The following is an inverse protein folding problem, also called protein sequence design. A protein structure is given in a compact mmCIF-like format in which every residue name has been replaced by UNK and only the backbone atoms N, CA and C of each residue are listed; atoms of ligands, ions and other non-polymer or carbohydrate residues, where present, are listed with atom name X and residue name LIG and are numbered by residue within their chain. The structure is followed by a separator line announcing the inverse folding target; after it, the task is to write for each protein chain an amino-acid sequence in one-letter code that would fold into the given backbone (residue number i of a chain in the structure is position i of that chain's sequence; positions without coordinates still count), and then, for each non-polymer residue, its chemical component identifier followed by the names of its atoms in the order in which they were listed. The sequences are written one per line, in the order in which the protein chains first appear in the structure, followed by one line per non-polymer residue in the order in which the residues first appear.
data_IF_525332651690
#
_entry.id   IF_525332651690
#
_cell.length_a   1.000
_cell.length_b   1.000
_cell.length_c   1.000
_cell.angle_alpha   90.00
_cell.angle_beta   90.00
_cell.angle_gamma   90.00
#
_symmetry.space_group_name_H-M   'P 1'
#
loop_
_entity.id
_entity.type
_entity.pdbx_description
1 polymer ?
#
# COMPACT_ATOMS: atom_id res chain seq x y z
N UNK A 1 -2.07 -21.71 5.20
CA UNK A 1 -2.42 -20.40 5.30
C UNK A 1 -1.70 -20.15 3.79
N UNK A 2 -2.89 -19.78 3.15
CA UNK A 2 -1.41 -19.15 1.64
C UNK A 2 -1.28 -17.25 2.03
N UNK A 3 -0.05 -17.53 1.37
CA UNK A 3 0.49 -16.21 1.59
C UNK A 3 -0.18 -15.40 0.53
N UNK A 4 -0.17 -14.37 0.56
CA UNK A 4 -0.43 -13.29 -0.40
C UNK A 4 0.00 -13.25 -1.65
N UNK A 5 -0.67 -13.32 -2.42
CA UNK A 5 0.48 -13.04 -3.62
C UNK A 5 0.41 -11.61 -4.13
N UNK A 6 -0.69 -10.64 -3.89
CA UNK A 6 -0.04 -9.32 -4.24
C UNK A 6 -0.52 -8.18 -3.21
N UNK A 7 0.27 -7.27 -3.30
CA UNK A 7 0.09 -5.91 -2.04
C UNK A 7 -0.21 -4.91 -3.45
N UNK A 8 -1.03 -3.98 -2.95
CA UNK A 8 -1.20 -2.32 -3.40
C UNK A 8 -0.80 -1.53 -2.18
N UNK A 9 -0.22 -0.98 -2.22
CA UNK A 9 0.16 0.11 -1.23
C UNK A 9 0.22 1.46 -1.18
N UNK A 10 -0.19 2.10 -0.08
CA UNK A 10 -0.18 3.80 -0.44
C UNK A 10 0.22 3.78 1.17
N UNK A 11 1.08 4.69 0.78
CA UNK A 11 2.24 5.41 2.31
C UNK A 11 3.64 6.47 2.22
N UNK A 12 2.81 7.25 2.98
CA UNK A 12 3.83 8.68 2.38
C UNK A 12 5.73 8.59 2.40
N UNK A 13 5.76 7.99 3.88
CA UNK A 13 7.06 8.41 4.24
C UNK A 13 7.51 6.65 4.69
N UNK A 14 7.34 5.61 4.48
CA UNK A 14 7.25 4.40 4.59
C UNK A 14 8.79 3.87 5.77
N UNK A 15 8.26 3.60 6.69
CA UNK A 15 9.46 3.00 7.91
C UNK A 15 10.37 2.25 7.75
N UNK A 16 11.48 1.85 7.70
CA UNK A 16 12.25 1.06 7.38
C UNK A 16 12.21 -0.24 7.96
N UNK A 17 11.41 -0.47 8.52
CA UNK A 17 11.26 -2.14 9.09
C UNK A 17 9.74 -2.35 7.73
N UNK A 18 9.11 -1.85 7.57
CA UNK A 18 8.10 -1.78 6.02
C UNK A 18 8.82 -2.36 4.68
N UNK A 19 9.90 -1.49 4.88
CA UNK A 19 11.03 -2.08 3.26
C UNK A 19 11.74 -3.01 3.37
N UNK A 20 12.21 -3.00 4.55
CA UNK A 20 12.80 -4.62 4.99
C UNK A 20 11.77 -6.14 4.78
N UNK A 21 10.75 -5.83 5.30
CA UNK A 21 9.16 -6.69 5.21
C UNK A 21 9.44 -7.24 3.72
N UNK A 22 8.88 -5.36 2.86
CA UNK A 22 8.12 -5.93 1.74
C UNK A 22 9.39 -6.52 0.65
N UNK A 23 10.76 -6.35 0.84
CA UNK A 23 11.48 -6.63 0.10
C UNK A 23 11.95 -8.11 0.41
N UNK A 24 11.39 -9.24 1.21
CA UNK A 24 11.06 -10.20 1.46
C UNK A 24 10.01 -11.07 1.31
N UNK A 25 9.19 -9.88 0.73
CA UNK A 25 7.98 -10.76 0.18
C UNK A 25 7.45 -10.99 -1.64
N UNK A 26 7.44 -12.38 -1.94
CA UNK A 26 7.64 -13.07 -3.08
C UNK A 26 6.52 -12.59 -4.08
N UNK A 27 5.68 -11.98 -3.84
CA UNK A 27 4.29 -11.68 -4.52
C UNK A 27 4.53 -10.17 -5.07
N UNK A 28 3.40 -9.88 -5.90
CA UNK A 28 3.15 -8.79 -6.61
C UNK A 28 3.25 -7.55 -5.55
N UNK A 29 3.99 -6.38 -5.45
CA UNK A 29 4.06 -5.37 -5.16
C UNK A 29 3.32 -3.30 -5.56
N UNK A 30 2.91 -3.44 -5.98
CA UNK A 30 2.59 -1.72 -6.53
C UNK A 30 2.67 -0.95 -4.86
N UNK A 31 3.33 0.06 -5.27
CA UNK A 31 3.87 1.34 -4.10
C UNK A 31 3.14 2.65 -4.77
N UNK A 32 2.48 3.55 -4.13
CA UNK A 32 2.30 4.85 -3.97
C UNK A 32 3.00 5.52 -2.79
N UNK A 33 3.66 6.41 -2.53
CA UNK A 33 4.64 7.32 -1.88
C UNK A 33 5.29 8.36 -2.10
N UNK A 34 5.23 9.60 -1.55
CA UNK A 34 6.26 10.91 -1.30
C UNK A 34 7.93 10.56 -1.28
N UNK A 35 8.37 9.32 -1.05
CA UNK A 35 9.37 9.00 -0.32
C UNK A 35 10.07 8.44 -2.26
N UNK A 36 11.65 8.72 -2.14
CA UNK A 36 12.39 7.83 -3.06
C UNK A 36 12.89 7.11 -2.58
N UNK A 37 11.91 5.69 -2.53
CA UNK A 37 12.88 4.77 -2.16
C UNK A 37 12.85 3.45 -3.60
N UNK A 38 13.52 2.05 -3.24
CA UNK A 38 13.58 1.21 -3.82
C UNK A 38 13.02 -0.12 -3.30
N UNK A 39 12.78 -0.86 -4.29
CA UNK A 39 12.35 -2.22 -4.43
C UNK A 39 12.52 -2.91 -5.31
N UNK A 40 12.96 -4.32 -4.64
CA UNK A 40 13.54 -5.01 -5.87
C UNK A 40 12.83 -5.27 -7.26
N UNK A 41 11.63 -5.64 -7.03
CA UNK A 41 10.63 -5.98 -8.08
C UNK A 41 9.53 -5.40 -8.17
N UNK A 42 9.26 -4.33 -7.16
CA UNK A 42 8.35 -3.56 -7.24
C UNK A 42 7.67 -2.41 -8.04
N UNK A 43 6.59 -2.32 -8.50
CA UNK A 43 6.06 -1.18 -9.05
C UNK A 43 5.84 0.06 -8.43
N UNK A 44 6.43 1.33 -8.49
CA UNK A 44 6.92 2.42 -7.20
C UNK A 44 6.08 3.52 -7.88
N UNK A 45 5.61 3.98 -7.43
CA UNK A 45 5.26 5.64 -8.62
C UNK A 45 4.76 6.44 -6.92
N UNK A 46 5.79 7.65 -7.37
CA UNK A 46 5.99 8.68 -6.75
C UNK A 46 5.58 9.59 -6.64
N UNK A 47 4.43 10.10 -6.17
CA UNK A 47 3.56 11.32 -5.92
C UNK A 47 3.70 12.01 -4.96
N UNK A 48 3.41 13.30 -4.72
CA UNK A 48 3.55 14.71 -4.23
C UNK A 48 2.58 14.34 -2.90
N UNK A 49 2.71 14.71 -1.49
CA UNK A 49 1.87 14.87 -0.55
C UNK A 49 0.59 13.93 -0.40
N UNK A 50 1.06 12.41 -0.64
CA UNK A 50 0.49 11.49 -0.31
C UNK A 50 0.00 11.69 1.21
N UNK A 51 -1.19 11.42 1.68
CA UNK A 51 -2.05 11.69 2.64
C UNK A 51 -2.85 10.29 3.71
N UNK A 52 -2.84 9.77 2.35
CA UNK A 52 -3.06 8.51 3.05
C UNK A 52 -2.50 7.30 3.48
N UNK A 53 -2.52 6.43 3.84
CA UNK A 53 -1.82 5.33 4.27
C UNK A 53 -2.75 3.62 4.63
N UNK A 54 -2.68 3.49 3.68
CA UNK A 54 -3.17 1.78 4.06
C UNK A 54 -2.84 0.78 2.77
N UNK A 55 -3.28 -0.65 3.43
CA UNK A 55 -2.30 -1.84 2.63
C UNK A 55 -3.81 -2.13 1.88
N UNK A 56 -3.63 -2.91 0.85
CA UNK A 56 -5.05 -3.82 0.28
C UNK A 56 -3.90 -5.51 -0.31
N UNK A 57 -4.53 -6.34 0.67
CA UNK A 57 -3.89 -7.70 0.45
C UNK A 57 -4.86 -8.44 -0.94
N UNK A 58 -4.81 -8.94 -1.45
CA UNK A 58 -5.34 -9.92 -3.13
C UNK A 58 -6.59 -9.27 -3.25
N UNK A 59 -7.04 -8.35 -2.93
CA UNK A 59 -8.27 -7.22 -3.32
C UNK A 59 -9.40 -8.02 -2.29
N UNK A 60 -8.58 -8.51 -0.57
CA UNK A 60 -9.77 -9.16 -0.19
C UNK A 60 -9.77 -8.86 1.30
N UNK A 61 -8.74 -7.83 1.41
CA UNK A 61 -8.31 -7.42 2.86
C UNK A 61 -7.69 -5.92 3.04
N UNK A 62 -8.13 -5.34 3.56
CA UNK A 62 -7.51 -3.82 3.58
C UNK A 62 -6.99 -3.33 5.15
N UNK A 63 -6.34 -2.99 5.11
CA UNK A 63 -5.55 -2.45 6.42
C UNK A 63 -4.95 -0.60 6.03
N UNK A 64 -5.68 0.23 7.26
CA UNK A 64 -6.06 1.34 7.28
C UNK A 64 -4.39 1.79 8.38
N UNK A 65 -4.04 2.51 7.76
CA UNK A 65 -2.76 2.69 9.38
C UNK A 65 -2.86 4.08 9.76
N UNK A 66 -3.11 4.40 10.92
CA UNK A 66 -3.48 5.47 11.44
C UNK A 66 -2.05 7.01 11.23
N UNK A 67 -2.39 8.13 11.82
CA UNK A 67 -1.61 8.90 11.02
C UNK A 67 -0.22 8.98 12.65
N UNK A 68 -0.48 8.19 13.47
CA UNK A 68 0.63 8.44 14.37
C UNK A 68 1.24 6.54 14.15
N UNK A 69 1.13 6.03 13.16
CA UNK A 69 1.43 4.60 12.91
C UNK A 69 1.34 3.53 14.24
N UNK A 70 0.67 3.87 15.31
CA UNK A 70 0.06 3.49 16.15
C UNK A 70 -0.88 1.86 16.49
N UNK A 71 -2.04 2.68 15.16
CA UNK A 71 -3.45 2.02 15.45
C UNK A 71 -3.47 1.34 14.08
N UNK A 72 -3.54 0.03 13.44
CA UNK A 72 -4.21 -0.03 12.25
C UNK A 72 -5.71 -0.93 12.79
N UNK A 73 -6.53 -0.58 11.64
CA UNK A 73 -7.71 -0.79 11.41
C UNK A 73 -7.62 -2.43 9.89
N UNK A 74 -8.04 -3.36 10.16
CA UNK A 74 -8.05 -4.64 8.92
C UNK A 74 -9.12 -4.50 9.23
N UNK A 75 -9.83 -4.54 7.46
CA UNK A 75 -11.06 -4.38 6.98
C UNK A 75 -11.23 -5.59 5.87
N UNK A 76 -12.53 -6.40 6.10
CA UNK A 76 -12.82 -7.30 5.26
C UNK A 76 -14.01 -7.52 4.48
N UNK A 77 -14.77 -6.01 4.65
CA UNK A 77 -15.54 -5.50 4.20
C UNK A 77 -15.94 -5.32 2.65
N UNK A 78 -15.90 -5.69 1.77
CA UNK A 78 -16.26 -5.37 0.23
C UNK A 78 -16.34 -4.33 -0.07
N UNK A 79 -17.40 -3.39 0.40
CA UNK A 79 -17.30 -1.80 -0.11
C UNK A 79 -16.12 -0.62 0.40
N UNK A 80 -15.23 -1.33 1.56
CA UNK A 80 -14.09 -0.88 1.89
C UNK A 80 -13.08 -0.80 0.90
N UNK A 81 -12.85 -2.37 0.63
CA UNK A 81 -11.63 -2.85 -0.22
C UNK A 81 -12.28 -2.43 -1.91
N UNK A 82 -13.28 -1.96 -2.14
CA UNK A 82 -13.37 -1.20 -3.19
C UNK A 82 -13.19 0.29 -3.39
N UNK A 83 -13.74 0.91 -2.09
CA UNK A 83 -13.48 1.57 -2.26
C UNK A 83 -11.74 2.43 -1.81
N UNK A 84 -11.16 1.58 -1.21
CA UNK A 84 -9.50 1.47 -0.94
C UNK A 84 -8.41 1.14 -2.16
N UNK A 85 -9.28 0.45 -3.13
CA UNK A 85 -9.01 0.44 -4.45
C UNK A 85 -9.42 1.36 -5.74
N UNK A 86 -10.77 1.85 -5.46
CA UNK A 86 -10.77 3.32 -6.53
C UNK A 86 -9.83 4.47 -6.15
N UNK A 87 -9.31 4.59 -4.34
CA UNK A 87 -8.41 5.49 -4.05
C UNK A 87 -6.79 4.93 -4.62
N UNK A 88 -6.45 4.06 -4.74
CA UNK A 88 -5.44 3.57 -4.96
C UNK A 88 -5.18 3.87 -6.21
N UNK A 89 -6.21 4.07 -7.47
CA UNK A 89 -6.16 3.87 -8.75
C UNK A 89 -6.56 4.92 -9.49
N UNK A 90 -7.27 5.81 -8.54
CA UNK A 90 -6.58 7.26 -8.64
C UNK A 90 -5.86 8.17 -8.09
N UNK A 91 -5.08 7.64 -7.28
CA UNK A 91 -3.39 8.14 -7.01
C UNK A 91 -3.09 7.52 -8.08
N UNK A 92 -2.81 6.85 -8.62
CA UNK A 92 -2.13 5.40 -9.44
C UNK A 92 -2.12 6.03 -10.81
N UNK A 93 -3.27 7.28 -11.49
CA UNK A 93 -3.43 7.97 -12.67
C UNK A 93 -3.11 9.51 -12.22
N UNK A 94 -3.02 10.07 -10.98
CA UNK A 94 -2.46 11.59 -11.26
C UNK A 94 -1.06 11.49 -11.56
N UNK A 95 -0.33 10.70 -12.46
CA UNK A 95 1.12 11.78 -12.95
C UNK A 95 1.34 11.31 -14.59
N UNK A 96 0.22 11.65 -15.07
CA UNK A 96 0.17 11.19 -16.59
C UNK A 96 0.87 12.88 -17.22
#
# INVERSE_FOLDING_TARGET
MDESKELRIVYDNPPAWMLNYLNKFRGKVQFITSAKIKGKDWIIKVVPNVKSKFIIFDNAIMMTINDNDETAIIDSCIGCIIQGSEHFELQWKLTE
#
